data_IF_838822950050
#
_entry.id   IF_838822950050
#
_cell.length_a   1.000
_cell.length_b   1.000
_cell.length_c   1.000
_cell.angle_alpha   90.00
_cell.angle_beta   90.00
_cell.angle_gamma   90.00
#
_symmetry.space_group_name_H-M   'P 1'
#
loop_
_entity.id
_entity.type
_entity.pdbx_description
1 polymer ?
#
# COMPACT_ATOMS: atom_id res chain seq x y z
N UNK A 1 -4.04 -20.53 32.63
CA UNK A 1 -4.05 -19.73 31.77
C UNK A 1 -2.75 -19.47 31.23
N UNK A 2 -1.81 -19.66 32.47
CA UNK A 2 -0.33 -19.43 31.86
C UNK A 2 0.26 -20.42 30.78
N UNK A 3 -0.04 -22.04 30.93
CA UNK A 3 0.51 -22.91 30.38
C UNK A 3 -0.41 -23.09 28.68
N UNK A 4 -1.13 -22.13 28.65
CA UNK A 4 -1.92 -21.67 27.16
C UNK A 4 -0.70 -21.45 26.22
N UNK A 5 -0.53 -19.77 27.02
CA UNK A 5 0.23 -19.03 26.43
C UNK A 5 1.49 -19.19 26.32
N UNK A 6 2.21 -20.17 27.29
CA UNK A 6 3.31 -20.11 27.20
C UNK A 6 3.79 -21.59 25.82
N UNK A 7 2.32 -22.17 25.35
CA UNK A 7 2.33 -23.11 24.26
C UNK A 7 2.10 -22.17 22.98
N UNK A 8 1.68 -21.41 22.96
CA UNK A 8 1.86 -20.30 21.60
C UNK A 8 3.10 -19.61 21.35
N UNK A 9 3.58 -19.18 22.77
CA UNK A 9 5.13 -18.28 22.55
C UNK A 9 6.54 -19.28 22.34
N UNK A 10 6.15 -20.92 22.46
CA UNK A 10 6.52 -22.03 22.27
C UNK A 10 6.76 -22.51 20.97
N UNK A 11 5.32 -22.27 20.17
CA UNK A 11 5.19 -22.70 18.29
C UNK A 11 5.40 -21.31 17.97
N UNK A 12 5.42 -20.49 17.93
CA UNK A 12 6.12 -18.96 17.46
C UNK A 12 7.51 -19.25 17.25
N UNK A 13 8.41 -19.16 18.44
CA UNK A 13 9.38 -19.84 18.51
C UNK A 13 9.77 -20.90 18.04
N UNK A 14 9.80 -22.03 17.62
CA UNK A 14 9.77 -22.77 16.57
C UNK A 14 9.53 -22.68 15.37
N UNK A 15 8.92 -21.48 14.98
CA UNK A 15 8.86 -20.89 13.30
C UNK A 15 7.43 -21.95 13.01
N UNK A 16 6.74 -22.41 13.76
CA UNK A 16 5.56 -22.99 13.53
C UNK A 16 4.15 -21.78 13.25
N UNK A 17 4.44 -21.60 14.02
CA UNK A 17 2.97 -20.23 13.68
C UNK A 17 3.74 -18.66 13.54
N UNK A 18 2.92 -17.94 12.06
CA UNK A 18 3.49 -17.17 11.96
C UNK A 18 3.01 -15.85 12.92
N UNK A 19 3.85 -14.70 13.21
CA UNK A 19 3.61 -13.77 14.01
C UNK A 19 2.09 -12.91 13.65
N UNK A 20 1.20 -13.00 12.50
CA UNK A 20 -0.28 -13.18 12.29
C UNK A 20 -0.75 -13.49 13.38
N UNK A 21 -0.55 -15.30 13.43
CA UNK A 21 -1.47 -16.35 14.18
C UNK A 21 -1.29 -16.12 15.65
N UNK A 22 0.43 -15.36 16.09
CA UNK A 22 0.13 -15.25 17.62
C UNK A 22 -0.57 -13.95 17.88
N UNK A 23 -0.35 -13.14 17.26
CA UNK A 23 -1.58 -11.98 17.60
C UNK A 23 -2.96 -12.42 17.55
N UNK A 24 -3.15 -13.33 16.14
CA UNK A 24 -4.64 -13.47 16.69
C UNK A 24 -5.24 -14.45 17.80
N UNK A 25 -4.20 -14.60 18.61
CA UNK A 25 -4.51 -16.18 19.66
C UNK A 25 -4.40 -14.85 20.91
N UNK A 26 -3.32 -14.38 20.97
CA UNK A 26 -3.28 -13.21 22.23
C UNK A 26 -4.54 -12.15 22.09
N UNK A 27 -5.23 -11.58 21.46
CA UNK A 27 -6.28 -11.26 20.86
C UNK A 27 -7.89 -11.93 21.39
N UNK A 28 -7.87 -13.48 21.26
CA UNK A 28 -8.40 -14.38 22.12
C UNK A 28 -8.98 -14.11 23.37
N UNK A 29 -7.41 -14.28 23.90
CA UNK A 29 -7.74 -14.62 25.09
C UNK A 29 -8.16 -13.10 26.20
N UNK A 30 -7.97 -12.17 25.24
CA UNK A 30 -8.36 -10.51 25.83
C UNK A 30 -9.69 -10.54 25.64
N UNK A 31 -10.47 -11.29 24.83
CA UNK A 31 -11.73 -11.15 24.55
C UNK A 31 -12.65 -12.09 25.08
N UNK A 32 -12.52 -13.06 26.08
CA UNK A 32 -12.73 -13.98 27.09
C UNK A 32 -13.07 -13.54 28.71
N UNK A 33 -12.35 -12.40 29.03
CA UNK A 33 -12.18 -11.13 30.07
C UNK A 33 -13.52 -10.52 30.29
N UNK A 34 -14.72 -10.04 29.59
CA UNK A 34 -15.04 -8.93 29.37
C UNK A 34 -17.00 -9.27 29.57
N UNK A 35 -17.55 -9.55 30.45
CA UNK A 35 -18.98 -9.60 30.56
C UNK A 35 -19.53 -8.39 31.10
N UNK A 36 -20.43 -8.18 30.24
CA UNK A 36 -21.59 -7.36 30.73
C UNK A 36 -22.10 -6.17 31.89
N UNK A 37 -21.92 -4.95 30.88
CA UNK A 37 -22.98 -3.94 31.35
C UNK A 37 -23.85 -3.28 30.14
N UNK A 38 -24.83 -2.74 31.02
CA UNK A 38 -25.67 -1.89 30.49
C UNK A 38 -25.59 -1.01 29.66
N UNK A 39 -26.64 -0.56 28.92
CA UNK A 39 -26.84 0.90 28.07
C UNK A 39 -26.53 2.16 28.99
N UNK A 40 -25.47 2.82 28.08
CA UNK A 40 -26.12 4.16 28.04
C UNK A 40 -25.13 4.82 26.93
N UNK A 41 -26.20 5.01 25.72
CA UNK A 41 -25.52 5.90 24.68
C UNK A 41 -24.79 7.15 24.90
N UNK A 42 -23.32 7.15 25.10
CA UNK A 42 -22.34 8.15 24.88
C UNK A 42 -23.06 9.09 23.66
N UNK A 43 -23.31 10.19 24.08
CA UNK A 43 -23.27 11.84 22.99
C UNK A 43 -22.60 11.57 22.37
N UNK A 44 -22.28 12.02 21.17
CA UNK A 44 -20.89 12.24 20.37
C UNK A 44 -20.06 12.69 20.81
N UNK A 45 -18.72 12.57 21.05
CA UNK A 45 -17.51 13.03 21.00
C UNK A 45 -16.14 12.38 20.22
N UNK A 46 -15.92 13.63 19.03
CA UNK A 46 -14.75 13.85 18.43
C UNK A 46 -14.23 12.63 17.42
N UNK A 47 -14.16 13.47 15.85
CA UNK A 47 -14.00 12.70 15.01
C UNK A 47 -15.44 11.73 14.40
N UNK A 48 -15.92 12.38 13.80
CA UNK A 48 -17.13 11.63 12.48
C UNK A 48 -15.90 10.47 12.36
N UNK A 49 -17.08 9.18 12.33
CA UNK A 49 -16.86 7.12 12.35
C UNK A 49 -16.67 8.03 11.23
N UNK A 50 -15.43 7.97 10.33
CA UNK A 50 -15.48 8.20 8.78
C UNK A 50 -16.39 7.18 8.45
N UNK A 51 -17.36 7.68 7.31
CA UNK A 51 -17.98 6.11 6.50
C UNK A 51 -17.60 5.19 5.49
N UNK A 52 -17.30 4.27 6.67
CA UNK A 52 -16.11 3.20 5.57
C UNK A 52 -16.96 2.32 4.81
N UNK A 53 -18.69 2.85 4.50
CA UNK A 53 -18.84 2.09 3.08
C UNK A 53 -18.26 2.66 1.83
N UNK A 54 -17.73 3.94 1.74
CA UNK A 54 -17.13 4.03 1.22
C UNK A 54 -15.83 3.20 0.63
N UNK A 55 -14.99 2.18 0.93
CA UNK A 55 -13.67 1.58 0.38
C UNK A 55 -14.14 0.88 -0.82
N UNK A 56 -12.94 1.25 -1.61
CA UNK A 56 -12.65 1.07 -2.76
C UNK A 56 -13.03 -0.77 -2.77
N UNK A 57 -12.79 -1.68 -1.65
CA UNK A 57 -12.88 -2.22 -0.84
C UNK A 57 -13.98 -2.74 -0.47
N UNK A 58 -15.04 -3.40 -1.37
CA UNK A 58 -16.38 -3.59 -1.16
C UNK A 58 -16.05 -5.10 -0.02
N UNK A 59 -15.78 -4.74 1.14
CA UNK A 59 -16.43 -5.98 2.20
C UNK A 59 -16.49 -4.69 3.79
N UNK A 60 -17.14 -5.50 4.41
CA UNK A 60 -17.16 -4.88 5.71
C UNK A 60 -15.99 -4.61 6.41
N UNK A 61 -16.21 -3.39 7.31
CA UNK A 61 -14.94 -2.91 8.30
C UNK A 61 -13.77 -3.64 8.42
N UNK A 62 -12.54 -4.01 7.87
CA UNK A 62 -11.72 -4.73 8.13
C UNK A 62 -11.56 -5.94 7.18
N UNK A 63 -11.93 -6.01 6.05
CA UNK A 63 -11.88 -7.18 5.37
C UNK A 63 -11.32 -6.85 4.52
N UNK A 64 -10.87 -5.67 3.83
CA UNK A 64 -10.35 -5.15 2.78
C UNK A 64 -9.54 -3.76 2.70
N UNK A 65 -8.36 -3.97 2.93
CA UNK A 65 -7.14 -3.34 3.22
C UNK A 65 -6.36 -2.68 2.40
N UNK A 66 -5.81 -1.56 1.61
CA UNK A 66 -5.00 -1.33 0.88
C UNK A 66 -3.64 -1.40 1.64
N UNK A 67 -2.87 -1.77 1.02
CA UNK A 67 -1.21 -2.01 0.88
C UNK A 67 -0.61 -1.20 0.67
N UNK A 68 0.68 -0.85 1.47
CA UNK A 68 1.38 -0.10 0.75
C UNK A 68 2.57 -1.24 -0.33
N UNK A 69 2.03 -0.96 -1.53
CA UNK A 69 2.81 -1.95 -2.74
C UNK A 69 4.49 -1.34 -2.88
N UNK A 70 4.32 0.02 -3.59
CA UNK A 70 5.85 0.88 -3.69
C UNK A 70 5.45 2.58 -3.44
N UNK A 71 6.69 2.76 -3.09
CA UNK A 71 7.24 3.91 -3.40
C UNK A 71 7.92 4.27 -4.60
N UNK A 72 7.51 5.33 -5.34
CA UNK A 72 8.64 5.64 -6.57
C UNK A 72 9.00 7.14 -5.69
N UNK A 73 11.09 6.87 -6.10
CA UNK A 73 11.62 7.96 -5.36
C UNK A 73 12.63 9.07 -6.60
N UNK A 74 12.64 9.83 -6.96
CA UNK A 74 13.42 10.88 -7.64
C UNK A 74 14.64 10.67 -7.33
N UNK A 75 15.86 9.99 -8.14
CA UNK A 75 17.09 10.35 -7.50
C UNK A 75 18.21 10.65 -8.75
N UNK A 76 19.24 11.54 -8.54
CA UNK A 76 19.67 12.28 -9.46
C UNK A 76 20.92 10.35 -9.85
N UNK A 77 20.69 9.96 -9.56
CA UNK A 77 21.79 8.61 -9.85
C UNK A 77 21.05 7.54 -9.06
N UNK A 78 20.93 6.49 -9.71
CA UNK A 78 20.69 5.30 -9.30
C UNK A 78 21.81 4.11 -8.57
N UNK A 79 23.34 4.28 -9.19
CA UNK A 79 24.21 3.22 -8.73
C UNK A 79 24.39 4.56 -6.77
N UNK A 80 24.60 5.58 -6.61
CA UNK A 80 24.69 5.83 -5.71
C UNK A 80 23.78 5.87 -4.49
N UNK A 81 22.16 5.96 -5.03
CA UNK A 81 21.50 5.74 -4.03
C UNK A 81 21.31 4.43 -3.71
N UNK A 82 21.14 3.21 -4.77
CA UNK A 82 21.58 1.96 -4.27
C UNK A 82 22.71 1.74 -3.55
N UNK A 83 23.64 2.23 -3.34
CA UNK A 83 24.62 1.92 -2.95
C UNK A 83 24.50 2.04 -1.58
N UNK A 84 23.61 3.68 -1.36
CA UNK A 84 23.56 3.65 0.20
C UNK A 84 22.67 3.09 0.67
N UNK A 85 21.33 2.49 0.05
CA UNK A 85 20.41 1.96 0.59
C UNK A 85 21.32 0.58 0.77
N UNK A 86 21.86 -0.52 0.19
CA UNK A 86 22.80 -1.73 0.36
C UNK A 86 23.97 -1.43 1.32
N UNK A 87 24.36 -0.28 1.96
CA UNK A 87 25.90 -0.14 3.10
C UNK A 87 24.66 -0.15 3.91
N UNK A 88 23.39 0.45 3.96
CA UNK A 88 22.71 0.99 5.86
C UNK A 88 21.80 -0.04 6.06
N UNK A 89 21.22 0.25 4.81
CA UNK A 89 19.72 -0.82 5.68
C UNK A 89 19.75 -2.33 4.65
N UNK A 90 20.74 -2.80 4.08
CA UNK A 90 21.10 -3.86 3.62
C UNK A 90 20.15 -4.71 2.20
N UNK A 91 19.62 -3.45 1.95
CA UNK A 91 18.41 -3.81 0.78
C UNK A 91 19.46 -3.82 -0.66
N UNK A 92 18.89 -4.95 -1.59
CA UNK A 92 19.46 -5.13 -2.78
C UNK A 92 18.75 -4.65 -3.95
N UNK A 93 19.06 -4.56 -4.70
CA UNK A 93 18.63 -3.92 -6.14
C UNK A 93 18.41 -4.98 -7.37
N UNK A 94 16.69 -5.01 -7.71
CA UNK A 94 16.23 -5.91 -8.90
C UNK A 94 16.03 -4.69 -10.09
N UNK A 95 16.83 -4.97 -10.60
CA UNK A 95 16.54 -3.68 -12.51
C UNK A 95 15.77 -4.60 -13.46
N UNK A 96 14.77 -3.86 -13.43
CA UNK A 96 13.69 -4.70 -14.53
C UNK A 96 13.79 -3.77 -15.59
N UNK A 97 13.34 -4.22 -17.27
CA UNK A 97 13.30 -3.44 -17.68
C UNK A 97 12.70 -1.73 -17.82
N UNK A 98 11.82 -1.86 -16.87
CA UNK A 98 11.20 -0.82 -16.13
C UNK A 98 11.54 0.40 -15.49
N UNK A 99 11.63 -0.26 -13.91
CA UNK A 99 12.36 -0.03 -12.82
C UNK A 99 13.48 -0.71 -12.64
N UNK A 100 14.24 -0.08 -10.84
CA UNK A 100 15.15 -0.05 -10.19
C UNK A 100 14.31 -0.77 -8.77
N UNK A 101 14.19 -1.39 -8.12
CA UNK A 101 13.70 -1.81 -7.04
C UNK A 101 14.52 -2.46 -5.55
N UNK A 102 14.32 -1.81 -4.89
CA UNK A 102 14.44 -1.97 -3.74
C UNK A 102 13.88 -2.81 -2.81
N UNK A 103 14.26 -4.15 -2.80
CA UNK A 103 12.88 -4.76 -1.83
C UNK A 103 13.12 -4.65 -0.34
N UNK A 104 12.02 -4.10 0.16
CA UNK A 104 11.29 -4.01 1.50
C UNK A 104 11.16 -5.19 2.48
N UNK A 105 10.73 -5.85 2.09
CA UNK A 105 9.80 -7.66 2.56
C UNK A 105 8.61 -7.77 2.60
N UNK A 106 7.80 -8.50 2.38
CA UNK A 106 6.39 -8.15 2.58
C UNK A 106 5.68 -8.05 1.19
N UNK A 107 7.04 -7.99 -0.08
CA UNK A 107 5.86 -7.58 -1.50
C UNK A 107 6.29 -6.30 -2.07
N UNK A 108 6.55 -5.07 -0.81
CA UNK A 108 6.82 -3.66 -1.00
C UNK A 108 8.48 -3.34 -1.02
N UNK A 109 8.00 -2.32 -1.96
CA UNK A 109 9.29 -2.07 -2.48
C UNK A 109 9.56 -0.78 -2.53
N UNK A 110 11.11 0.03 -2.90
CA UNK A 110 11.09 1.37 -3.24
C UNK A 110 12.09 1.10 -4.72
N UNK A 111 10.91 2.03 -5.78
CA UNK A 111 12.09 2.12 -6.87
C UNK A 111 12.55 3.58 -6.77
N UNK A 112 13.66 2.87 -7.59
CA UNK A 112 14.54 4.49 -7.73
C UNK A 112 14.59 4.64 -9.19
N UNK A 113 14.41 6.37 -10.06
CA UNK A 113 14.34 6.70 -10.93
C UNK A 113 15.25 8.19 -11.23
N UNK A 114 15.80 7.84 -12.36
CA UNK A 114 16.46 9.31 -12.55
C UNK A 114 16.13 10.64 -13.21
N UNK A 115 14.75 9.94 -14.11
CA UNK A 115 14.12 10.80 -14.87
C UNK A 115 13.01 10.24 -16.14
N UNK A 116 13.85 8.76 -16.74
CA UNK A 116 13.27 8.67 -18.48
C UNK A 116 12.64 7.16 -18.10
N UNK A 117 12.51 6.56 -16.97
CA UNK A 117 12.33 5.25 -16.95
C UNK A 117 10.39 5.12 -16.73
N UNK A 118 9.86 4.48 -17.12
CA UNK A 118 8.51 4.00 -17.00
C UNK A 118 7.01 4.65 -16.97
N UNK A 119 6.11 4.09 -18.00
CA UNK A 119 4.70 4.12 -18.20
C UNK A 119 3.86 5.42 -18.33
N UNK A 120 4.30 6.72 -17.51
CA UNK A 120 3.45 7.20 -17.54
C UNK A 120 3.75 8.82 -18.42
N UNK A 121 5.03 9.06 -18.91
CA UNK A 121 5.17 9.81 -19.96
C UNK A 121 3.91 9.49 -21.47
N UNK A 122 4.13 8.76 -22.14
CA UNK A 122 2.86 8.01 -22.56
C UNK A 122 1.09 8.69 -22.16
N UNK A 123 0.88 8.23 -21.43
CA UNK A 123 -0.48 8.88 -21.02
C UNK A 123 -0.01 10.62 -20.70
N UNK A 124 0.90 11.50 -19.77
CA UNK A 124 1.51 12.91 -19.66
C UNK A 124 1.14 13.43 -20.47
N UNK A 125 1.30 13.18 -21.82
CA UNK A 125 1.32 13.78 -23.04
C UNK A 125 0.24 13.44 -23.93
N UNK A 126 -1.08 12.92 -23.80
CA UNK A 126 -2.27 12.52 -24.25
C UNK A 126 -2.68 13.81 -24.15
N UNK A 127 -3.65 13.93 -25.14
CA UNK A 127 -4.27 15.42 -25.00
C UNK A 127 -5.50 15.52 -24.10
N UNK A 128 -5.99 13.91 -23.47
CA UNK A 128 -6.92 13.91 -22.91
C UNK A 128 -6.54 13.50 -21.41
N UNK A 129 -5.37 13.54 -20.90
CA UNK A 129 -4.38 13.64 -19.95
C UNK A 129 -5.03 14.85 -18.33
N UNK A 130 -5.49 14.48 -17.90
CA UNK A 130 -6.17 15.37 -16.93
C UNK A 130 -4.52 16.07 -16.34
N UNK A 131 -4.87 17.26 -15.85
CA UNK A 131 -3.89 18.41 -15.46
C UNK A 131 -2.99 17.68 -14.58
N UNK A 132 -3.37 17.34 -13.21
CA UNK A 132 -2.49 16.82 -12.47
C UNK A 132 -1.32 15.61 -12.62
N UNK A 133 -2.03 15.02 -13.59
CA UNK A 133 -1.25 13.77 -14.33
C UNK A 133 -0.12 14.55 -15.45
N UNK A 134 -0.37 15.69 -15.84
CA UNK A 134 0.62 16.32 -16.90
C UNK A 134 1.88 16.48 -16.00
N UNK A 135 1.64 17.32 -14.82
CA UNK A 135 2.74 17.78 -13.68
C UNK A 135 3.71 16.84 -13.38
N UNK A 136 4.42 16.12 -13.55
CA UNK A 136 5.12 15.19 -12.37
C UNK A 136 6.07 16.05 -11.56
N UNK A 137 6.61 15.84 -10.19
CA UNK A 137 7.45 15.64 -9.75
C UNK A 137 8.99 15.45 -10.05
N UNK A 138 9.25 15.72 -10.98
CA UNK A 138 10.77 15.70 -11.73
C UNK A 138 12.18 16.29 -10.72
N UNK A 139 11.45 16.42 -9.66
CA UNK A 139 12.80 17.15 -9.03
C UNK A 139 13.20 15.72 -8.13
N UNK A 140 14.95 15.95 -8.22
CA UNK A 140 15.35 14.76 -7.29
C UNK A 140 15.48 14.73 -5.97
N UNK A 141 15.18 13.68 -4.93
CA UNK A 141 14.53 13.54 -3.84
C UNK A 141 13.40 13.75 -3.27
N UNK A 142 12.55 13.63 -4.11
CA UNK A 142 11.12 13.43 -4.37
C UNK A 142 10.27 12.50 -4.30
N UNK A 143 9.22 12.16 -3.94
CA UNK A 143 8.49 11.08 -4.22
C UNK A 143 7.62 11.78 -5.12
N UNK A 144 7.69 10.95 -6.71
CA UNK A 144 7.08 10.96 -7.63
C UNK A 144 5.44 10.39 -7.45
N UNK A 145 5.32 9.19 -6.85
CA UNK A 145 4.17 8.89 -6.68
C UNK A 145 4.29 7.52 -5.40
N UNK A 146 3.57 7.07 -4.84
CA UNK A 146 3.54 6.06 -3.92
C UNK A 146 1.99 5.11 -4.49
N UNK A 147 1.99 3.97 -4.44
CA UNK A 147 1.63 2.83 -4.94
C UNK A 147 0.44 1.79 -4.16
N UNK A 148 -0.58 2.05 -4.06
CA UNK A 148 -1.57 0.94 -3.13
C UNK A 148 -1.87 -0.21 -3.80
N UNK A 149 -1.54 -1.38 -3.33
CA UNK A 149 -2.30 -2.54 -3.33
C UNK A 149 -3.44 -2.45 -3.14
N UNK A 150 -4.88 -3.20 -3.66
CA UNK A 150 -5.84 -3.75 -3.43
C UNK A 150 -6.29 -4.57 -3.33
N UNK A 151 -6.78 -5.19 -2.52
CA UNK A 151 -7.54 -7.17 -2.26
C UNK A 151 -8.85 -6.86 -3.08
N UNK A 152 -8.89 -7.85 -4.03
CA UNK A 152 -10.23 -8.09 -5.11
C UNK A 152 -10.06 -6.49 -5.54
N UNK A 153 -9.04 -6.14 -6.54
CA UNK A 153 -9.11 -4.76 -7.45
C UNK A 153 -9.86 -4.98 -8.70
N UNK A 154 -11.06 -3.85 -9.02
CA UNK A 154 -11.48 -4.39 -10.13
C UNK A 154 -11.60 -2.66 -10.42
N UNK A 155 -10.88 -2.37 -12.12
CA UNK A 155 -10.50 -1.43 -12.83
C UNK A 155 -11.82 -0.45 -12.70
N UNK A 156 -13.05 -1.18 -13.31
CA UNK A 156 -14.16 -0.30 -13.38
C UNK A 156 -14.65 0.06 -12.58
N UNK A 157 -14.82 -0.58 -11.48
CA UNK A 157 -15.56 -0.55 -10.43
C UNK A 157 -14.77 0.79 -9.30
N UNK A 158 -13.57 0.93 -9.39
CA UNK A 158 -12.83 1.54 -8.59
C UNK A 158 -12.55 2.79 -8.78
N UNK A 159 -12.24 2.99 -10.62
CA UNK A 159 -12.54 4.10 -11.30
C UNK A 159 -14.02 4.82 -11.32
N UNK A 160 -14.63 4.40 -11.25
CA UNK A 160 -16.71 4.60 -11.36
C UNK A 160 -16.90 5.36 -9.86
N UNK A 161 -16.47 4.46 -8.54
CA UNK A 161 -16.59 4.68 -7.09
C UNK A 161 -15.74 6.30 -6.76
N UNK A 162 -14.39 6.24 -7.26
CA UNK A 162 -13.59 7.17 -7.47
C UNK A 162 -14.23 8.84 -8.07
N UNK A 163 -15.01 8.04 -9.05
CA UNK A 163 -15.52 9.75 -10.11
C UNK A 163 -16.54 9.80 -9.56
N UNK A 164 -17.64 9.01 -8.77
CA UNK A 164 -18.76 9.76 -7.70
C UNK A 164 -18.70 10.04 -6.52
N UNK A 165 -16.95 10.07 -6.48
CA UNK A 165 -16.66 10.61 -5.28
C UNK A 165 -16.15 12.00 -5.71
N UNK A 166 -16.25 12.16 -6.92
CA UNK A 166 -15.56 13.66 -7.74
C UNK A 166 -13.92 13.42 -7.58
N UNK A 167 -12.96 12.49 -7.29
CA UNK A 167 -11.68 12.59 -8.15
C UNK A 167 -11.95 12.03 -9.70
N UNK A 168 -10.81 11.84 -10.60
CA UNK A 168 -10.24 11.79 -11.57
C UNK A 168 -9.66 11.15 -11.31
N UNK A 169 -9.60 10.24 -12.17
CA UNK A 169 -8.79 8.74 -12.51
C UNK A 169 -8.33 8.83 -14.17
N UNK A 170 -7.55 7.72 -14.54
CA UNK A 170 -6.18 7.82 -15.18
C UNK A 170 -6.05 6.02 -15.37
N UNK A 171 -6.14 5.15 -16.13
CA UNK A 171 -6.02 3.72 -16.74
C UNK A 171 -4.61 3.85 -17.25
N UNK A 172 -3.94 2.80 -16.36
CA UNK A 172 -2.96 2.69 -17.07
C UNK A 172 -2.34 1.29 -17.10
N UNK A 173 -2.32 0.19 -18.42
CA UNK A 173 -2.34 -0.66 -19.06
C UNK A 173 -3.47 -1.50 -17.44
N UNK A 174 -3.25 -2.07 -16.66
CA UNK A 174 -4.16 -2.77 -15.66
C UNK A 174 -4.26 -2.35 -14.06
N UNK A 175 -3.45 -0.98 -14.11
CA UNK A 175 -3.22 -0.26 -12.76
C UNK A 175 -4.22 1.32 -13.10
N UNK A 176 -4.46 1.63 -12.07
CA UNK A 176 -5.56 3.21 -11.75
C UNK A 176 -4.47 4.19 -10.96
N UNK A 177 -4.52 5.47 -11.60
CA UNK A 177 -3.80 6.45 -10.79
C UNK A 177 -5.14 7.42 -10.39
N UNK A 178 -4.83 8.26 -9.53
CA UNK A 178 -5.46 8.86 -8.84
C UNK A 178 -4.88 10.16 -8.14
N UNK A 179 -5.47 11.31 -7.96
CA UNK A 179 -4.70 12.16 -7.11
C UNK A 179 -5.63 12.33 -5.40
N UNK A 180 -4.66 12.34 -4.43
CA UNK A 180 -5.23 12.54 -3.58
C UNK A 180 -5.70 14.00 -3.45
N UNK A 181 -6.57 14.78 -1.93
CA UNK A 181 -7.04 15.90 -2.62
C UNK A 181 -5.86 17.12 -1.89
N UNK A 182 -4.93 16.73 -1.86
CA UNK A 182 -3.58 17.36 -1.83
C UNK A 182 -2.62 17.38 -3.16
N UNK A 183 -2.92 16.94 -4.31
CA UNK A 183 -2.41 16.70 -5.16
C UNK A 183 -1.30 15.40 -5.08
N UNK A 184 -1.28 14.49 -4.25
CA UNK A 184 0.23 13.60 -4.58
C UNK A 184 -0.85 12.44 -5.64
N UNK A 185 0.33 12.15 -6.03
CA UNK A 185 -0.02 11.18 -7.35
C UNK A 185 -0.19 9.40 -6.27
N UNK A 186 -1.50 8.32 -6.55
CA UNK A 186 -1.71 7.52 -5.60
C UNK A 186 -1.87 6.79 -7.26
N UNK A 187 -1.04 5.43 -7.21
CA UNK A 187 -1.36 4.46 -7.82
C UNK A 187 -2.12 3.23 -7.17
N UNK A 188 -2.96 2.51 -7.81
CA UNK A 188 -3.71 1.42 -7.38
C UNK A 188 -3.60 0.50 -8.39
N UNK A 189 -3.35 -1.13 -7.77
CA UNK A 189 -2.78 -1.94 -8.60
C UNK A 189 -3.75 -3.00 -7.40
N UNK A 190 -3.58 -4.39 -8.03
CA UNK A 190 -4.30 -5.58 -7.78
C UNK A 190 -3.32 -6.26 -6.34
N UNK A 191 -3.82 -6.79 -5.74
CA UNK A 191 -3.15 -7.77 -4.26
C UNK A 191 -2.62 -8.68 -5.39
N UNK A 192 -2.52 -9.32 -6.51
CA UNK A 192 -1.65 -10.37 -7.43
C UNK A 192 -0.22 -10.78 -7.81
N UNK A 193 -0.15 -9.22 -7.72
CA UNK A 193 1.37 -8.93 -8.04
C UNK A 193 2.40 -9.28 -7.16
N UNK A 194 2.22 -10.24 -6.98
CA UNK A 194 3.61 -11.01 -6.39
C UNK A 194 5.18 -11.14 -7.06
N UNK A 195 6.10 -10.04 -6.40
CA UNK A 195 7.18 -10.48 -6.56
C UNK A 195 7.75 -11.74 -6.85
N UNK A 196 7.75 -12.91 -8.01
CA UNK A 196 8.54 -14.01 -8.09
C UNK A 196 10.29 -13.69 -7.78
N UNK A 197 10.49 -13.74 -6.64
CA UNK A 197 12.01 -14.04 -6.67
C UNK A 197 12.41 -15.28 -7.84
N UNK A 198 12.75 -15.31 -8.64
CA UNK A 198 13.30 -16.65 -9.47
C UNK A 198 14.44 -16.59 -8.49
N UNK A 199 14.38 -18.42 -8.06
CA UNK A 199 15.34 -18.65 -7.33
C UNK A 199 16.56 -19.20 -8.29
#
# INVERSE_FOLDING_TARGET
MSERIDRVFEAYDRGTLSRRDLMAAIMSFVALGSSAACATKPKATRAEELDLSHYITRREPGEGRAHLNHVNLRVEDVERSHAFYSRFFGLGITTTPTYNALDCGGGAFISLQTKADIDLETFRTSPDAVEWARTPNESPGMIEHFCLEVDDFDLERTSAELAAAGHETVEISDNLLTADPDGILVQIVDSGIRFLHEE
#
